data_IF_028858440856
#
_entry.id   IF_028858440856
#
_cell.length_a   1.000
_cell.length_b   1.000
_cell.length_c   1.000
_cell.angle_alpha   90.00
_cell.angle_beta   90.00
_cell.angle_gamma   90.00
#
_symmetry.space_group_name_H-M   'P 1'
#
loop_
_entity.id
_entity.type
_entity.pdbx_description
1 polymer ?
#
# COMPACT_ATOMS: atom_id res chain seq x y z
N UNK A 1 5.98 -83.98 -33.16
CA UNK A 1 6.92 -84.77 -32.24
C UNK A 1 8.09 -83.50 -32.03
N UNK A 2 8.28 -83.20 -30.61
CA UNK A 2 9.00 -82.41 -30.08
C UNK A 2 9.51 -81.54 -30.42
N UNK A 3 9.60 -80.02 -29.07
CA UNK A 3 9.75 -80.00 -27.98
C UNK A 3 9.86 -78.79 -27.62
N UNK A 4 9.47 -77.67 -26.26
CA UNK A 4 9.24 -77.06 -25.72
C UNK A 4 10.68 -76.54 -25.29
N UNK A 5 11.07 -75.12 -25.03
CA UNK A 5 12.24 -74.70 -24.61
C UNK A 5 11.98 -72.90 -24.37
N UNK A 6 10.92 -72.28 -23.80
CA UNK A 6 11.20 -70.88 -23.66
C UNK A 6 12.31 -70.48 -22.72
N UNK A 7 13.61 -70.19 -22.58
CA UNK A 7 14.13 -69.46 -21.46
C UNK A 7 13.74 -68.07 -20.91
N UNK A 8 13.76 -68.34 -20.17
CA UNK A 8 13.62 -66.64 -19.27
C UNK A 8 14.61 -66.03 -19.47
N UNK A 9 14.53 -64.86 -19.64
CA UNK A 9 15.74 -63.44 -20.18
C UNK A 9 15.32 -62.67 -18.58
N UNK A 10 16.31 -63.25 -17.97
CA UNK A 10 16.32 -61.85 -16.38
C UNK A 10 17.46 -60.91 -17.53
N UNK A 11 16.66 -59.59 -17.46
CA UNK A 11 17.73 -58.12 -17.34
C UNK A 11 17.31 -57.08 -16.43
N UNK A 12 17.70 -58.09 -15.09
CA UNK A 12 17.23 -56.51 -14.26
C UNK A 12 17.97 -55.29 -14.25
N UNK A 13 16.79 -54.74 -15.07
CA UNK A 13 17.16 -53.22 -14.97
C UNK A 13 16.73 -52.50 -13.90
N UNK A 14 17.61 -52.41 -12.54
CA UNK A 14 17.17 -51.76 -11.61
C UNK A 14 16.37 -50.13 -12.00
N UNK A 15 15.15 -49.69 -12.34
CA UNK A 15 15.09 -48.46 -12.36
C UNK A 15 14.73 -47.57 -10.76
N UNK A 16 15.45 -47.21 -10.34
CA UNK A 16 14.91 -46.78 -8.75
C UNK A 16 14.13 -45.71 -9.53
N UNK A 17 12.47 -45.68 -8.92
CA UNK A 17 11.60 -45.20 -8.73
C UNK A 17 11.75 -44.00 -7.83
N UNK A 18 12.63 -42.92 -7.79
CA UNK A 18 12.28 -41.84 -6.91
C UNK A 18 11.93 -41.44 -6.90
N UNK A 19 10.29 -41.76 -6.36
CA UNK A 19 8.80 -40.81 -5.88
C UNK A 19 9.55 -39.52 -5.50
N UNK A 20 9.86 -38.45 -6.30
CA UNK A 20 9.60 -36.92 -6.07
C UNK A 20 8.12 -36.50 -5.71
N UNK A 21 7.88 -36.76 -3.85
CA UNK A 21 6.88 -36.43 -3.22
C UNK A 21 6.78 -34.27 -4.00
N UNK A 22 5.30 -34.47 -4.67
CA UNK A 22 5.92 -33.25 -5.03
C UNK A 22 4.75 -32.43 -3.78
N UNK A 23 5.36 -31.91 -3.30
CA UNK A 23 5.68 -31.06 -2.13
C UNK A 23 5.29 -29.80 -2.68
N UNK A 24 4.07 -29.33 -2.69
CA UNK A 24 3.57 -28.25 -2.79
C UNK A 24 4.57 -27.10 -1.97
N UNK A 25 5.47 -26.80 -1.97
CA UNK A 25 6.28 -25.79 -1.36
C UNK A 25 5.25 -24.41 -1.71
N UNK A 26 4.02 -24.25 -0.99
CA UNK A 26 3.34 -22.92 -0.50
C UNK A 26 4.43 -21.85 0.02
N UNK A 27 5.29 -21.58 -1.14
CA UNK A 27 6.08 -20.14 -0.75
C UNK A 27 5.50 -19.48 -0.28
N UNK A 28 4.85 -18.71 0.99
CA UNK A 28 4.68 -18.16 2.04
C UNK A 28 5.59 -17.10 2.01
N UNK A 29 5.64 -16.21 0.50
CA UNK A 29 6.45 -15.23 0.39
C UNK A 29 5.39 -13.84 1.21
N UNK A 30 6.55 -14.22 2.78
CA UNK A 30 6.72 -13.14 4.51
C UNK A 30 7.08 -11.62 3.53
N UNK A 31 5.77 -11.10 3.24
CA UNK A 31 5.68 -9.34 3.05
C UNK A 31 6.67 -9.32 4.61
N UNK A 32 8.04 -8.37 4.44
CA UNK A 32 8.54 -8.47 5.81
C UNK A 32 8.34 -6.93 5.76
N UNK A 33 7.12 -7.06 6.53
CA UNK A 33 6.74 -5.94 6.65
C UNK A 33 6.54 -5.71 8.61
N UNK A 34 7.88 -4.44 8.76
CA UNK A 34 8.12 -4.41 9.97
C UNK A 34 6.81 -3.79 10.55
N UNK A 35 6.06 -4.78 11.70
CA UNK A 35 5.38 -4.42 12.63
C UNK A 35 5.96 -3.71 13.66
N UNK A 36 6.79 -3.32 13.76
CA UNK A 36 7.40 -2.55 14.66
C UNK A 36 7.41 -0.92 14.36
N UNK A 37 7.01 -0.77 13.38
CA UNK A 37 7.37 0.67 12.95
C UNK A 37 5.84 1.40 13.19
N UNK A 38 6.70 2.64 14.14
CA UNK A 38 5.36 3.60 14.57
C UNK A 38 6.38 4.62 14.55
N UNK A 39 5.43 5.43 14.64
CA UNK A 39 5.74 7.16 14.33
C UNK A 39 4.87 7.54 15.74
N UNK A 40 5.37 8.38 16.85
CA UNK A 40 4.59 8.90 18.13
C UNK A 40 3.67 7.91 18.70
N UNK A 41 2.71 8.48 18.92
CA UNK A 41 1.69 7.20 18.59
C UNK A 41 0.85 6.29 18.16
N UNK A 42 1.64 6.87 16.70
CA UNK A 42 0.71 6.15 15.14
C UNK A 42 1.65 4.55 14.80
N UNK A 43 0.78 3.40 14.98
CA UNK A 43 1.30 2.58 14.06
C UNK A 43 1.01 2.97 12.80
N UNK A 44 2.51 2.54 12.05
CA UNK A 44 2.32 2.83 10.62
C UNK A 44 2.93 1.50 10.12
N UNK A 45 3.14 0.38 10.85
CA UNK A 45 3.53 -0.73 10.40
C UNK A 45 2.82 -1.56 8.71
N UNK A 46 1.14 -1.32 8.77
CA UNK A 46 0.63 -1.43 7.46
C UNK A 46 -0.04 -0.64 6.64
N UNK A 47 0.64 1.31 6.77
CA UNK A 47 0.59 2.08 6.40
C UNK A 47 1.73 2.16 4.66
N UNK A 48 1.47 2.85 4.16
CA UNK A 48 2.38 2.92 2.65
C UNK A 48 4.05 2.46 2.91
N UNK A 49 4.73 2.06 1.76
CA UNK A 49 5.74 2.64 1.96
C UNK A 49 6.71 3.67 2.41
N UNK A 50 7.68 4.30 3.40
CA UNK A 50 7.89 5.68 3.13
C UNK A 50 8.39 6.11 2.02
N UNK A 51 7.59 7.67 1.96
CA UNK A 51 7.90 8.24 0.95
C UNK A 51 9.10 9.41 1.27
N UNK A 52 10.49 9.38 0.87
CA UNK A 52 11.06 9.93 0.62
C UNK A 52 12.58 9.37 1.84
N UNK A 53 13.58 9.92 2.45
CA UNK A 53 14.27 9.37 3.21
C UNK A 53 13.81 9.08 4.52
N UNK A 54 14.03 7.62 4.81
CA UNK A 54 12.99 6.92 6.07
C UNK A 54 13.98 7.25 7.28
N UNK A 55 15.56 7.70 7.35
CA UNK A 55 16.16 8.60 8.74
C UNK A 55 15.66 10.11 8.43
N UNK A 56 14.95 10.34 7.79
CA UNK A 56 14.67 11.83 8.14
C UNK A 56 14.05 11.84 9.10
N UNK A 57 14.22 13.48 10.15
CA UNK A 57 14.28 13.02 11.88
C UNK A 57 12.56 13.72 12.06
N UNK A 58 11.91 14.09 10.94
CA UNK A 58 10.67 14.31 11.01
C UNK A 58 9.45 13.06 9.92
N UNK A 59 8.48 12.78 10.62
CA UNK A 59 7.36 11.91 9.49
C UNK A 59 6.22 12.58 9.55
N UNK A 60 5.84 12.85 8.39
CA UNK A 60 4.64 13.45 8.36
C UNK A 60 3.56 12.09 8.17
N UNK A 61 2.63 11.71 9.16
CA UNK A 61 1.42 10.55 8.68
C UNK A 61 0.28 11.33 8.24
N UNK A 62 0.29 10.81 7.51
CA UNK A 62 -0.98 11.28 6.43
C UNK A 62 -2.34 10.61 6.51
N UNK A 63 -3.42 10.53 7.09
CA UNK A 63 -4.51 9.66 7.24
C UNK A 63 -5.43 10.87 5.88
N UNK A 64 -5.72 9.43 4.85
CA UNK A 64 -6.14 9.99 4.09
C UNK A 64 -7.63 8.92 2.94
N UNK A 65 -8.34 9.26 2.32
CA UNK A 65 -9.51 8.32 1.64
C UNK A 65 -9.14 8.95 -0.11
N UNK A 66 -9.41 8.51 -0.95
CA UNK A 66 -8.94 8.48 -2.25
C UNK A 66 -10.10 9.19 -2.93
N UNK A 67 -11.41 9.37 -2.02
CA UNK A 67 -12.67 9.84 -2.66
C UNK A 67 -12.64 11.14 -2.12
N UNK A 68 -11.95 11.27 -0.96
CA UNK A 68 -11.96 12.66 -0.31
C UNK A 68 -11.52 13.84 -0.84
N UNK A 69 -12.86 15.06 -1.26
CA UNK A 69 -12.10 16.29 -2.01
C UNK A 69 -11.07 17.10 -1.49
N UNK A 70 -11.14 17.51 0.04
CA UNK A 70 -10.18 17.91 0.81
C UNK A 70 -8.70 17.19 0.54
N UNK A 71 -8.63 15.76 0.71
CA UNK A 71 -7.73 15.04 0.34
C UNK A 71 -6.84 15.34 -1.31
N UNK A 72 -7.42 15.50 -2.04
CA UNK A 72 -7.55 16.06 -3.67
C UNK A 72 -6.78 17.41 -3.43
N UNK A 73 -7.42 18.58 -2.53
CA UNK A 73 -6.82 19.32 -2.77
C UNK A 73 -5.69 19.57 -1.71
N UNK A 74 -5.17 18.83 -1.32
CA UNK A 74 -4.03 18.92 0.04
C UNK A 74 -2.94 18.45 -1.21
N UNK A 75 -3.17 16.95 -2.03
CA UNK A 75 -2.12 16.60 -2.63
C UNK A 75 -1.79 17.98 -4.06
N UNK A 76 -2.82 18.46 -4.76
CA UNK A 76 -2.52 19.32 -5.51
C UNK A 76 -1.78 20.73 -5.29
N UNK A 77 -2.29 21.08 -3.97
CA UNK A 77 -1.94 22.72 -3.73
C UNK A 77 -1.09 22.29 -2.37
N UNK A 78 -1.07 21.42 -1.32
CA UNK A 78 -0.01 22.18 -0.49
C UNK A 78 1.32 20.91 -0.92
N UNK A 79 0.98 19.74 -0.72
CA UNK A 79 2.22 18.73 -0.93
C UNK A 79 2.84 18.73 -1.68
N UNK A 80 2.94 19.44 -3.06
CA UNK A 80 4.30 19.76 -3.50
C UNK A 80 5.69 20.20 -3.29
N UNK A 81 4.72 21.30 -2.32
CA UNK A 81 5.71 22.35 -1.68
C UNK A 81 6.40 21.52 -0.59
N UNK A 82 5.84 21.01 -0.12
CA UNK A 82 6.14 19.63 1.34
C UNK A 82 7.18 18.82 0.94
N UNK A 83 6.79 18.46 -0.21
CA UNK A 83 7.82 17.50 -1.26
C UNK A 83 9.31 18.39 -0.95
N UNK A 84 8.74 19.18 -2.17
CA UNK A 84 10.32 20.20 -2.53
C UNK A 84 11.14 20.45 -1.68
N UNK A 85 10.76 21.34 -0.61
CA UNK A 85 10.82 22.21 0.42
C UNK A 85 11.39 20.65 1.77
N UNK A 86 11.49 19.70 2.17
CA UNK A 86 11.26 18.94 3.28
C UNK A 86 11.56 17.39 3.02
N UNK A 87 10.80 16.88 2.11
CA UNK A 87 10.91 15.53 1.60
C UNK A 87 12.05 14.88 0.58
N UNK A 88 12.42 15.67 -0.47
CA UNK A 88 13.19 15.96 -1.12
C UNK A 88 14.85 16.38 -0.56
N UNK A 89 14.37 17.18 0.28
CA UNK A 89 15.86 17.45 1.55
C UNK A 89 16.33 16.48 2.57
N UNK A 90 15.20 15.49 2.17
CA UNK A 90 15.58 14.41 3.55
C UNK A 90 15.34 15.31 5.25
N UNK A 91 14.54 16.50 5.19
CA UNK A 91 14.52 16.64 6.72
C UNK A 91 13.14 15.94 7.45
N UNK A 92 12.01 15.89 6.26
CA UNK A 92 10.90 14.66 6.17
C UNK A 92 10.70 13.67 5.79
N UNK A 93 10.26 12.77 5.90
CA UNK A 93 9.09 11.89 5.36
C UNK A 93 7.57 11.99 5.43
N UNK A 94 7.29 11.46 4.57
CA UNK A 94 5.88 11.32 4.62
C UNK A 94 5.48 9.10 4.74
N UNK A 95 4.18 9.29 5.84
CA UNK A 95 3.38 8.13 5.18
C UNK A 95 2.28 7.88 4.94
N UNK A 96 1.42 7.14 4.46
CA UNK A 96 -0.01 7.53 4.02
C UNK A 96 -0.50 6.57 4.77
N UNK A 97 -2.02 6.61 5.41
CA UNK A 97 -2.46 5.55 6.23
C UNK A 97 -3.78 5.76 5.98
N UNK A 98 -4.66 4.50 5.87
CA UNK A 98 -6.12 5.05 4.99
C UNK A 98 -6.67 4.99 6.10
N UNK A 99 -7.88 6.15 6.01
CA UNK A 99 -9.18 5.90 6.61
C UNK A 99 -10.38 6.38 5.85
N UNK A 100 -10.55 4.73 5.03
CA UNK A 100 -11.19 4.74 3.85
C UNK A 100 -13.00 4.64 4.27
N UNK A 101 -13.73 5.77 4.57
CA UNK A 101 -15.32 5.93 4.83
C UNK A 101 -15.95 6.38 4.25
N UNK A 102 -15.36 7.34 2.55
CA UNK A 102 -16.31 8.48 2.41
C UNK A 102 -17.61 7.20 1.36
N UNK A 103 -16.96 6.86 0.90
CA UNK A 103 -18.17 5.81 -0.26
C UNK A 103 -17.44 4.33 -0.26
N UNK A 104 -18.69 3.83 -1.10
CA UNK A 104 -18.60 1.61 -1.27
C UNK A 104 -17.36 2.16 -1.65
N UNK A 105 -16.58 2.81 -2.62
CA UNK A 105 -15.51 2.30 -3.25
C UNK A 105 -14.19 2.73 -2.56
N UNK A 106 -14.24 3.59 -1.78
CA UNK A 106 -13.16 4.16 -0.95
C UNK A 106 -12.13 2.71 -0.58
N UNK A 107 -12.74 1.90 0.46
CA UNK A 107 -11.78 0.44 0.78
C UNK A 107 -11.31 -0.20 -0.17
N UNK A 108 -11.81 -0.22 -1.61
CA UNK A 108 -11.12 -1.07 -2.82
C UNK A 108 -10.33 0.31 -3.47
N UNK A 109 -10.71 1.13 -3.06
CA UNK A 109 -9.40 2.14 -4.12
C UNK A 109 -8.27 2.16 -3.06
N UNK A 110 -8.28 2.18 -1.90
CA UNK A 110 -7.25 1.22 -0.91
C UNK A 110 -6.56 0.37 -1.30
N UNK A 111 -7.33 -0.62 -1.15
CA UNK A 111 -6.57 -1.79 -1.53
C UNK A 111 -5.83 -2.00 -2.84
N UNK A 112 -6.36 -1.21 -3.98
CA UNK A 112 -5.81 -0.97 -5.11
C UNK A 112 -4.30 -0.35 -5.28
N UNK A 113 -4.53 0.38 -3.99
CA UNK A 113 -2.98 1.04 -3.82
C UNK A 113 -1.61 -0.03 -3.08
N UNK A 114 -2.14 -0.86 -2.41
CA UNK A 114 -0.96 -2.16 -2.09
C UNK A 114 -1.24 -3.04 -3.46
N UNK A 115 -2.47 -3.23 -3.92
CA UNK A 115 -2.25 -4.17 -5.01
C UNK A 115 -0.67 -4.18 -6.15
N UNK A 116 -0.77 -2.29 -5.89
CA UNK A 116 0.17 -1.65 -6.39
C UNK A 116 1.38 -1.95 -6.14
N UNK A 117 1.59 -2.08 -4.63
CA UNK A 117 2.52 -1.88 -3.55
C UNK A 117 3.19 -3.72 -3.80
N UNK A 118 2.40 -4.46 -4.04
CA UNK A 118 3.03 -6.03 -4.37
C UNK A 118 4.06 -6.03 -5.48
N UNK A 119 3.82 -4.54 -6.24
CA UNK A 119 4.69 -4.41 -7.39
C UNK A 119 6.10 -3.16 -7.68
N UNK A 120 5.64 -3.06 -6.29
CA UNK A 120 6.98 -1.57 -6.21
C UNK A 120 5.80 -0.38 -6.23
N UNK A 121 4.96 0.26 -6.46
CA UNK A 121 4.65 0.70 -7.42
C UNK A 121 3.42 1.56 -6.44
N UNK A 122 3.39 1.48 -5.41
CA UNK A 122 2.26 2.29 -4.63
C UNK A 122 2.32 3.77 -4.55
N UNK A 123 3.53 4.31 -4.63
CA UNK A 123 3.25 5.82 -4.84
C UNK A 123 3.10 6.50 -6.24
N UNK A 124 3.58 5.69 -7.03
CA UNK A 124 2.82 5.92 -8.73
C UNK A 124 1.28 5.72 -8.80
N UNK A 125 0.69 4.72 -8.01
CA UNK A 125 -0.68 4.15 -8.42
C UNK A 125 -1.16 5.12 -7.08
N UNK A 126 -0.80 5.77 -6.28
CA UNK A 126 -1.26 6.88 -5.27
C UNK A 126 -1.50 7.90 -5.81
N UNK A 127 -0.48 8.26 -6.52
CA UNK A 127 -0.39 9.39 -7.19
C UNK A 127 -1.18 9.45 -8.13
N UNK A 128 -1.68 8.49 -9.18
CA UNK A 128 -2.53 8.33 -10.39
C UNK A 128 -3.72 8.42 -9.91
N UNK A 129 -4.51 8.01 -8.32
CA UNK A 129 -5.56 7.63 -7.86
C UNK A 129 -5.97 9.31 -8.38
N UNK A 130 -5.19 10.38 -6.66
CA UNK A 130 -5.47 11.83 -6.97
C UNK A 130 -5.24 12.51 -7.84
N UNK A 131 -4.49 12.02 -8.91
CA UNK A 131 -4.40 12.89 -10.25
C UNK A 131 -5.71 13.07 -11.10
N UNK A 132 -6.26 11.65 -11.21
CA UNK A 132 -7.63 11.48 -11.95
C UNK A 132 -8.85 11.24 -10.92
N UNK A 133 -8.56 11.80 -9.58
CA UNK A 133 -10.36 11.64 -9.36
C UNK A 133 -10.95 12.65 -9.04
N UNK A 134 -12.37 12.16 -9.19
CA UNK A 134 -12.84 12.61 -9.67
C UNK A 134 -13.73 13.33 -8.39
N UNK A 135 -14.44 14.36 -8.50
CA UNK A 135 -15.01 15.60 -7.70
C UNK A 135 -16.15 14.75 -6.78
N UNK A 136 -16.81 13.79 -7.31
CA UNK A 136 -18.19 13.10 -6.10
C UNK A 136 -17.79 11.60 -6.05
N UNK A 137 -18.56 11.64 -4.51
CA UNK A 137 -18.18 10.15 -3.86
C UNK A 137 -18.89 9.14 -4.87
N UNK A 138 -18.73 7.95 -4.98
CA UNK A 138 -19.15 6.41 -5.47
C UNK A 138 -20.30 6.94 -6.87
N UNK A 139 -19.53 7.73 -7.69
CA UNK A 139 -20.04 8.44 -8.80
C UNK A 139 -19.09 7.24 -10.25
N UNK A 140 -18.54 6.21 -9.65
CA UNK A 140 -17.86 5.20 -10.65
C UNK A 140 -16.61 5.61 -10.93
N UNK A 141 -16.04 6.64 -10.49
CA UNK A 141 -14.71 6.88 -10.61
C UNK A 141 -13.54 6.26 -10.34
N UNK A 142 -13.79 5.63 -9.14
CA UNK A 142 -13.01 4.33 -8.49
C UNK A 142 -14.00 2.91 -8.45
N UNK A 143 -14.97 2.53 -9.80
CA UNK A 143 -15.35 1.22 -9.37
C UNK A 143 -13.63 0.39 -9.88
N UNK A 144 -13.80 -0.84 -9.99
CA UNK A 144 -13.03 -2.18 -9.88
C UNK A 144 -12.55 -1.88 -11.27
N UNK A 145 -13.39 -1.69 -12.19
CA UNK A 145 -12.84 -1.29 -13.79
C UNK A 145 -11.76 -0.48 -13.98
N UNK A 146 -12.30 1.01 -12.89
CA UNK A 146 -11.59 2.18 -13.32
C UNK A 146 -10.29 1.99 -12.25
N UNK A 147 -10.09 0.98 -11.23
CA UNK A 147 -8.99 1.04 -10.88
C UNK A 147 -8.09 -0.10 -11.24
N UNK A 148 -8.56 -0.97 -12.04
CA UNK A 148 -7.80 -1.47 -12.98
C UNK A 148 -7.29 -1.05 -13.85
N UNK A 149 -8.08 -0.16 -14.68
CA UNK A 149 -7.69 0.81 -15.83
C UNK A 149 -6.24 1.61 -15.48
N UNK A 150 -6.27 2.21 -14.19
CA UNK A 150 -5.55 3.11 -13.41
C UNK A 150 -4.13 2.00 -13.58
N UNK A 151 -4.50 0.77 -12.90
CA UNK A 151 -2.66 -0.33 -13.00
C UNK A 151 -2.31 -0.74 -14.18
N UNK A 152 -3.47 -1.11 -15.28
CA UNK A 152 -2.67 -1.28 -16.79
C UNK A 152 -1.89 0.08 -17.32
N UNK A 153 -2.47 1.52 -17.09
CA UNK A 153 -1.62 2.46 -17.43
C UNK A 153 -0.58 3.14 -17.11
N UNK A 154 -0.02 2.21 -15.97
CA UNK A 154 0.96 2.24 -15.18
C UNK A 154 1.90 0.68 -15.71
N UNK A 155 1.57 0.41 -16.30
CA UNK A 155 2.10 -0.86 -16.91
C UNK A 155 2.40 -1.93 -16.37
N UNK A 156 1.89 -1.84 -14.90
CA UNK A 156 1.82 -3.35 -13.73
C UNK A 156 1.27 -4.60 -15.02
N UNK A 157 1.60 -5.96 -14.05
CA UNK A 157 1.13 -7.12 -14.23
C UNK A 157 -0.56 -7.52 -14.05
N UNK A 158 -1.20 -6.92 -14.91
CA UNK A 158 -2.47 -7.41 -14.78
C UNK A 158 -3.13 -8.39 -14.25
N UNK A 159 -2.49 -9.50 -14.59
CA UNK A 159 -2.82 -10.89 -13.80
C UNK A 159 -2.59 -10.83 -12.26
N UNK A 160 -1.61 -10.11 -11.74
CA UNK A 160 -1.40 -10.06 -10.41
C UNK A 160 -2.32 -9.04 -9.98
N UNK A 161 -2.44 -8.01 -10.45
CA UNK A 161 -3.01 -6.99 -9.96
C UNK A 161 -4.65 -7.43 -9.90
N UNK A 162 -4.97 -8.02 -11.20
CA UNK A 162 -6.41 -8.70 -11.12
C UNK A 162 -6.86 -9.34 -9.77
N UNK A 163 -6.20 -10.43 -9.45
CA UNK A 163 -6.06 -11.30 -8.58
C UNK A 163 -5.78 -10.81 -7.40
N UNK A 164 -4.88 -9.55 -6.97
CA UNK A 164 -4.92 -9.46 -5.66
C UNK A 164 -6.19 -8.53 -5.01
N UNK A 165 -7.10 -7.61 -6.41
CA UNK A 165 -7.93 -6.79 -6.22
C UNK A 165 -9.17 -7.88 -6.11
N UNK A 166 -9.57 -8.08 -6.96
CA UNK A 166 -10.72 -9.21 -7.31
C UNK A 166 -10.98 -10.27 -5.78
N UNK A 167 -9.67 -10.92 -5.18
CA UNK A 167 -9.28 -11.99 -3.94
C UNK A 167 -9.77 -10.80 -2.56
N UNK A 168 -9.50 -9.46 -2.60
CA UNK A 168 -9.81 -8.70 -1.77
C UNK A 168 -8.08 -8.66 -1.05
N UNK A 169 -7.63 -9.11 -1.46
CA UNK A 169 -5.99 -9.71 -0.57
C UNK A 169 -5.36 -8.79 0.39
N UNK A 170 -5.77 -7.54 0.37
CA UNK A 170 -5.41 -6.13 1.42
C UNK A 170 -6.60 -5.65 2.12
N UNK A 171 -7.66 -6.46 1.95
CA UNK A 171 -9.13 -5.73 2.87
C UNK A 171 -8.82 -5.73 4.70
N UNK A 172 -8.22 -6.27 5.00
CA UNK A 172 -7.43 -6.69 6.23
C UNK A 172 -6.52 -5.14 6.74
N UNK A 173 -5.07 -5.20 5.86
CA UNK A 173 -5.03 -4.14 5.84
C UNK A 173 -5.73 -2.43 5.85
N UNK A 174 -6.51 -2.67 5.05
CA UNK A 174 -7.18 -1.37 5.30
C UNK A 174 -7.87 -1.04 6.19
N UNK A 175 -8.65 -2.02 6.71
CA UNK A 175 -9.42 -2.17 7.81
C UNK A 175 -8.77 -1.53 8.92
N UNK A 176 -7.37 -2.44 9.17
CA UNK A 176 -6.58 -2.25 10.49
C UNK A 176 -6.30 -0.44 10.30
N UNK A 177 -5.54 -0.28 9.07
CA UNK A 177 -5.10 1.25 9.18
C UNK A 177 -5.68 2.27 9.60
N UNK A 178 -7.52 2.24 8.90
CA UNK A 178 -9.01 2.98 9.19
C UNK A 178 -9.37 3.21 10.79
N UNK A 179 -8.88 1.83 11.59
CA UNK A 179 -9.01 1.56 13.01
C UNK A 179 -7.88 2.41 13.55
N UNK A 180 -6.62 2.15 13.18
CA UNK A 180 -5.57 2.51 13.53
C UNK A 180 -5.92 4.45 13.87
N UNK A 181 -6.63 5.05 12.92
CA UNK A 181 -6.79 6.66 12.46
C UNK A 181 -8.18 6.63 13.50
N UNK A 182 -9.13 5.84 13.36
CA UNK A 182 -9.81 6.22 14.76
C UNK A 182 -9.58 6.17 15.89
N UNK A 183 -8.61 4.82 16.62
CA UNK A 183 -8.65 5.02 17.98
C UNK A 183 -7.31 6.18 17.88
N UNK A 184 -6.64 6.53 17.20
CA UNK A 184 -5.69 8.09 17.52
C UNK A 184 -6.39 8.98 17.45
N UNK A 185 -7.97 9.45 17.16
CA UNK A 185 -9.13 10.34 17.80
C UNK A 185 -8.95 11.27 16.30
N UNK A 186 -8.54 10.75 15.18
CA UNK A 186 -8.72 11.12 13.75
C UNK A 186 -9.94 11.19 13.16
N UNK A 187 -10.56 11.92 12.87
CA UNK A 187 -12.19 12.46 12.57
C UNK A 187 -12.68 12.41 11.42
N UNK A 188 -11.57 12.85 10.44
CA UNK A 188 -11.91 13.38 8.89
C UNK A 188 -10.86 13.33 8.46
N UNK A 189 -10.35 13.42 6.99
CA UNK A 189 -9.60 13.41 6.04
C UNK A 189 -9.27 14.82 5.18
N UNK A 190 -8.36 15.06 4.76
CA UNK A 190 -7.30 14.41 5.58
C UNK A 190 -6.68 15.14 6.83
N UNK A 191 -6.19 14.12 7.52
CA UNK A 191 -5.77 13.99 9.29
C UNK A 191 -4.43 13.55 8.77
N UNK A 192 -3.27 14.97 9.65
CA UNK A 192 -2.33 14.61 9.61
C UNK A 192 -1.67 14.59 10.92
N UNK A 193 -1.06 13.57 11.78
CA UNK A 193 -0.02 13.89 12.60
C UNK A 193 1.56 14.20 12.23
N UNK A 194 2.42 15.16 12.74
CA UNK A 194 4.05 15.55 12.33
C UNK A 194 4.36 14.95 13.42
N UNK A 195 5.55 14.21 13.18
CA UNK A 195 6.16 13.33 14.40
C UNK A 195 7.58 14.22 13.99
N UNK A 196 8.10 14.32 14.97
CA UNK A 196 9.73 15.26 15.59
C UNK A 196 9.68 14.52 16.18
N UNK A 197 11.61 14.80 16.79
CA UNK A 197 12.23 14.40 17.71
C UNK A 197 11.70 14.72 18.97
N UNK A 198 11.02 15.95 19.35
CA UNK A 198 10.65 16.09 20.26
C UNK A 198 9.54 16.49 20.76
N UNK A 199 8.16 15.73 20.12
CA UNK A 199 6.90 15.41 20.14
C UNK A 199 6.08 15.48 18.60
N UNK A 200 4.96 15.47 19.09
CA UNK A 200 4.11 15.42 17.59
C UNK A 200 2.80 16.25 17.59
N UNK A 201 2.54 17.11 16.41
CA UNK A 201 1.39 17.88 16.24
C UNK A 201 0.62 17.10 15.60
N UNK A 202 -0.62 17.38 15.83
CA UNK A 202 -2.06 16.81 14.72
C UNK A 202 -1.92 18.09 14.20
N UNK A 203 -2.74 17.80 12.84
CA UNK A 203 -3.20 18.70 11.96
C UNK A 203 -5.04 18.17 11.26
N UNK A 204 -5.94 18.95 11.29
CA UNK A 204 -7.45 18.31 10.60
C UNK A 204 -7.54 19.10 9.51
N UNK A 205 -7.77 18.49 8.63
CA UNK A 205 -8.32 19.06 7.10
C UNK A 205 -7.13 19.30 5.78
N UNK A 206 -7.81 19.79 4.98
CA UNK A 206 -6.10 20.37 4.20
C UNK A 206 -6.10 21.42 4.05
N UNK A 207 -4.75 22.02 5.40
CA UNK A 207 -4.49 23.09 5.95
C UNK A 207 -3.50 23.66 4.41
N UNK A 208 -3.12 25.09 4.64
CA UNK A 208 -2.12 25.64 3.22
C UNK A 208 -0.71 24.99 4.13
N UNK A 209 0.02 25.33 3.01
CA UNK A 209 1.51 25.23 3.05
C UNK A 209 2.05 26.01 3.90
N UNK A 210 1.73 26.64 4.55
CA UNK A 210 2.34 27.84 5.58
C UNK A 210 1.56 27.43 7.16
N UNK A 211 1.03 26.55 6.96
CA UNK A 211 0.97 25.96 8.52
C UNK A 211 1.70 24.54 8.83
N UNK A 212 1.96 23.67 7.62
CA UNK A 212 2.78 23.14 7.74
C UNK A 212 4.21 23.31 7.82
N UNK A 213 4.34 24.33 6.77
CA UNK A 213 5.98 24.93 7.41
C UNK A 213 6.07 25.55 8.31
N UNK A 214 5.60 26.21 9.22
CA UNK A 214 5.89 26.93 10.51
C UNK A 214 5.48 25.04 11.49
N UNK A 215 5.11 24.15 11.40
CA UNK A 215 5.54 23.51 12.05
C UNK A 215 6.77 22.61 12.08
N UNK A 216 6.40 22.27 11.04
CA UNK A 216 7.86 21.81 9.77
C UNK A 216 9.55 22.24 10.91
N UNK A 217 9.56 23.75 10.35
CA UNK A 217 10.81 24.35 10.82
C UNK A 217 10.36 24.66 12.25
N UNK A 218 9.58 24.59 13.05
CA UNK A 218 9.83 24.04 14.35
C UNK A 218 10.36 22.60 14.90
N UNK A 219 10.44 21.97 14.03
CA UNK A 219 11.29 20.25 14.52
C UNK A 219 12.29 20.24 14.12
N UNK A 220 12.65 20.90 13.09
CA UNK A 220 14.07 20.49 12.29
C UNK A 220 15.35 20.82 12.90
#
# INVERSE_FOLDING_TARGET
MNKKGVILGMFVISIIVVIVASMSSSSNETFDVDMTRTHGSISTALGSPILGDPLAPITIVEFGDYQCHQCYNWFHDTKPMITRDYIETGKANLVFVDLAFLGRDSPKAAQATYCADDQNMYWEYHNSLYTFQESKIDNGWASSERLKSFAFNLNLDMTLFDECLDSEKHSKRVQYNSQQARDNGVRGTPGFFIVGPDGQEQLAGAQPFSVFKRILDTMV
#
